data_IF_380663759510
#
_entry.id   IF_380663759510
#
_cell.length_a   1.000
_cell.length_b   1.000
_cell.length_c   1.000
_cell.angle_alpha   90.00
_cell.angle_beta   90.00
_cell.angle_gamma   90.00
#
_symmetry.space_group_name_H-M   'P 1'
#
loop_
_entity.id
_entity.type
_entity.pdbx_description
1 polymer ?
#
# COMPACT_ATOMS: atom_id res chain seq x y z
N UNK A 1 19.35 27.65 -44.42
CA UNK A 1 19.30 26.14 -44.52
C UNK A 1 17.93 25.66 -44.39
N UNK A 2 17.98 24.90 -45.35
CA UNK A 2 16.33 24.51 -45.64
C UNK A 2 16.48 23.59 -44.30
N UNK A 3 15.01 23.79 -43.11
CA UNK A 3 14.77 22.53 -42.46
C UNK A 3 14.42 21.41 -43.42
N UNK A 4 14.80 20.04 -43.35
CA UNK A 4 14.60 19.05 -44.09
C UNK A 4 13.31 18.62 -43.40
N UNK A 5 12.40 18.20 -44.78
CA UNK A 5 11.18 18.17 -44.98
C UNK A 5 11.06 16.36 -43.85
N UNK A 6 11.68 16.11 -43.31
CA UNK A 6 12.22 15.12 -42.29
C UNK A 6 11.70 15.58 -41.33
N UNK A 7 12.14 16.65 -40.76
CA UNK A 7 12.27 17.17 -39.74
C UNK A 7 10.76 17.54 -38.98
N UNK A 8 10.31 17.84 -40.23
CA UNK A 8 8.90 18.89 -40.05
C UNK A 8 7.66 17.62 -40.43
N UNK A 9 8.13 16.66 -40.98
CA UNK A 9 7.57 15.22 -40.47
C UNK A 9 7.51 14.71 -39.07
N UNK A 10 8.44 14.80 -38.50
CA UNK A 10 8.74 13.53 -37.48
C UNK A 10 7.64 15.00 -36.36
N UNK A 11 8.10 16.13 -36.34
CA UNK A 11 7.17 16.97 -35.46
C UNK A 11 5.52 17.13 -35.42
N UNK A 12 5.37 16.58 -36.57
CA UNK A 12 3.84 16.61 -37.05
C UNK A 12 3.32 14.86 -36.29
N UNK A 13 4.36 13.97 -36.76
CA UNK A 13 3.62 12.78 -36.21
C UNK A 13 4.01 12.87 -34.88
N UNK A 14 4.69 13.50 -33.70
CA UNK A 14 4.47 13.55 -32.55
C UNK A 14 2.92 14.36 -31.75
N UNK A 15 2.71 15.36 -32.73
CA UNK A 15 1.48 16.32 -32.37
C UNK A 15 0.22 15.28 -32.65
N UNK A 16 0.38 14.63 -34.04
CA UNK A 16 -1.12 13.94 -34.56
C UNK A 16 -0.70 12.31 -33.18
N UNK A 17 -0.15 11.81 -33.10
CA UNK A 17 -0.05 10.93 -31.50
C UNK A 17 -0.15 11.37 -30.56
N UNK A 18 0.39 12.18 -30.21
CA UNK A 18 -0.19 12.87 -28.94
C UNK A 18 -1.73 13.55 -28.98
N UNK A 19 -2.50 14.00 -29.44
CA UNK A 19 -3.90 14.27 -29.84
C UNK A 19 -4.85 12.95 -29.89
N UNK A 20 -4.28 12.02 -30.76
CA UNK A 20 -5.33 10.89 -30.95
C UNK A 20 -5.38 10.59 -29.49
N UNK A 21 -5.05 10.18 -28.58
CA UNK A 21 -4.82 9.47 -27.13
C UNK A 21 -6.19 10.55 -26.35
N UNK A 22 -6.38 11.77 -26.66
CA UNK A 22 -7.03 12.31 -25.73
C UNK A 22 -8.45 12.77 -26.00
N UNK A 23 -9.17 11.01 -26.12
CA UNK A 23 -10.70 11.23 -26.70
C UNK A 23 -11.42 12.62 -26.21
N UNK A 24 -11.85 14.17 -26.83
CA UNK A 24 -12.41 14.54 -26.26
C UNK A 24 -12.09 16.18 -26.45
N UNK A 25 -11.08 16.50 -27.65
CA UNK A 25 -11.25 17.56 -28.17
C UNK A 25 -10.53 17.67 -29.45
N UNK A 26 -11.34 17.17 -30.25
CA UNK A 26 -10.51 17.23 -31.90
C UNK A 26 -10.40 18.14 -32.33
N UNK A 27 -9.70 19.06 -31.80
CA UNK A 27 -9.11 19.85 -32.85
C UNK A 27 -8.17 19.45 -33.76
N UNK A 28 -8.50 19.10 -35.27
CA UNK A 28 -8.05 18.73 -36.15
C UNK A 28 -6.60 19.30 -35.98
N UNK A 29 -5.24 18.88 -36.15
CA UNK A 29 -3.97 19.71 -36.33
C UNK A 29 -4.16 20.85 -37.42
N UNK A 30 -3.76 22.22 -36.61
CA UNK A 30 -3.28 23.21 -37.86
C UNK A 30 -2.13 22.78 -38.82
N UNK A 31 -2.18 23.25 -40.17
CA UNK A 31 -1.18 22.60 -40.83
C UNK A 31 -0.96 24.00 -41.75
N UNK A 32 0.72 23.58 -41.78
CA UNK A 32 1.37 24.92 -42.68
C UNK A 32 1.04 24.47 -44.11
N UNK A 33 -0.11 25.32 -44.71
CA UNK A 33 -0.57 25.34 -46.43
C UNK A 33 0.13 25.75 -46.79
N UNK A 34 0.80 26.64 -46.73
CA UNK A 34 1.88 27.15 -47.88
C UNK A 34 2.75 28.80 -47.20
N UNK A 35 3.83 28.46 -47.81
CA UNK A 35 4.53 29.52 -47.46
C UNK A 35 5.29 30.67 -48.71
N UNK A 36 4.67 31.93 -48.81
CA UNK A 36 5.12 32.42 -50.12
C UNK A 36 5.83 33.47 -49.85
N UNK A 37 7.11 34.07 -50.92
CA UNK A 37 7.79 35.24 -50.71
C UNK A 37 6.55 36.34 -50.74
N UNK A 38 7.03 37.67 -49.73
CA UNK A 38 6.41 38.48 -50.00
C UNK A 38 7.49 39.46 -50.02
N UNK A 39 7.12 41.16 -50.42
CA UNK A 39 7.84 41.85 -50.32
C UNK A 39 8.58 41.72 -49.28
N UNK A 40 9.98 41.93 -48.51
CA UNK A 40 10.77 41.43 -47.13
C UNK A 40 10.23 40.72 -46.13
N UNK A 41 10.05 39.24 -47.09
CA UNK A 41 9.44 38.20 -45.87
C UNK A 41 8.77 37.02 -46.57
N UNK A 42 8.20 36.38 -45.78
CA UNK A 42 7.76 35.34 -46.08
C UNK A 42 6.19 35.28 -45.56
N UNK A 43 5.11 34.77 -46.28
CA UNK A 43 4.15 34.74 -45.98
C UNK A 43 3.41 33.50 -45.50
N UNK A 44 3.16 33.24 -44.28
CA UNK A 44 3.30 31.80 -44.04
C UNK A 44 1.31 31.70 -43.70
N UNK A 45 0.83 30.78 -44.53
CA UNK A 45 -0.78 30.80 -44.88
C UNK A 45 -0.41 29.08 -43.56
N UNK A 46 -1.71 29.03 -42.71
CA UNK A 46 -1.77 27.78 -41.99
C UNK A 46 -3.23 27.67 -42.28
N UNK A 47 -3.68 26.21 -42.30
CA UNK A 47 -4.64 25.80 -42.61
C UNK A 47 -5.60 24.90 -41.37
N UNK A 48 -6.72 24.91 -40.72
CA UNK A 48 -7.29 24.33 -39.95
C UNK A 48 -8.74 23.49 -40.71
N UNK A 49 -9.06 22.50 -39.84
CA UNK A 49 -10.36 22.44 -39.88
C UNK A 49 -11.12 22.32 -38.50
N UNK A 50 -12.19 22.93 -38.83
CA UNK A 50 -12.93 22.99 -37.54
C UNK A 50 -13.99 21.84 -37.40
N UNK A 51 -14.75 21.40 -36.08
CA UNK A 51 -15.33 20.28 -35.81
C UNK A 51 -16.35 20.02 -36.70
N UNK A 52 -16.83 21.15 -37.30
CA UNK A 52 -18.26 20.52 -38.44
C UNK A 52 -17.26 20.42 -39.55
N UNK A 53 -16.11 20.20 -40.17
CA UNK A 53 -15.52 19.57 -41.05
C UNK A 53 -15.18 20.82 -42.19
N UNK A 54 -15.04 22.27 -41.46
CA UNK A 54 -15.17 23.07 -42.15
C UNK A 54 -13.80 23.66 -42.33
N UNK A 55 -13.07 23.98 -43.39
CA UNK A 55 -11.67 24.46 -43.71
C UNK A 55 -11.34 25.89 -43.36
N UNK A 56 -10.53 26.36 -42.61
CA UNK A 56 -10.23 27.69 -42.10
C UNK A 56 -8.99 28.12 -42.54
N UNK A 57 -8.10 29.39 -42.80
CA UNK A 57 -6.83 29.50 -42.82
C UNK A 57 -6.70 30.76 -41.94
N UNK A 58 -5.82 31.31 -41.73
CA UNK A 58 -5.25 32.67 -40.67
C UNK A 58 -3.45 32.50 -41.75
N UNK A 59 -3.49 34.01 -41.91
CA UNK A 59 -1.74 34.01 -42.48
C UNK A 59 -1.50 35.01 -41.39
N UNK A 60 0.36 34.87 -41.08
CA UNK A 60 1.43 35.16 -40.78
C UNK A 60 2.32 35.49 -41.81
N UNK A 61 2.48 37.30 -41.74
CA UNK A 61 4.02 37.77 -42.20
C UNK A 61 5.08 37.82 -41.60
N UNK A 62 5.99 36.74 -42.08
CA UNK A 62 7.20 36.77 -40.94
C UNK A 62 8.05 37.51 -42.19
N UNK A 63 8.41 39.04 -41.94
CA UNK A 63 8.99 39.57 -42.60
C UNK A 63 10.57 39.50 -42.13
N UNK A 64 11.46 40.07 -43.24
CA UNK A 64 12.56 39.91 -43.02
C UNK A 64 12.69 40.71 -41.98
N UNK A 65 13.79 41.05 -41.56
CA UNK A 65 14.19 41.66 -40.92
C UNK A 65 15.47 43.52 -41.32
N UNK A 66 14.85 44.48 -41.20
CA UNK A 66 15.36 45.51 -41.31
C UNK A 66 17.04 45.32 -42.16
N UNK A 67 17.70 45.70 -43.45
CA UNK A 67 18.61 45.45 -43.76
C UNK A 67 19.29 44.15 -43.94
N UNK A 68 18.28 43.03 -44.60
CA UNK A 68 18.93 41.71 -44.89
C UNK A 68 19.37 40.83 -43.85
N UNK A 69 19.03 41.01 -42.66
CA UNK A 69 19.34 39.79 -41.83
C UNK A 69 18.11 38.52 -42.02
N UNK A 70 19.01 37.27 -42.30
CA UNK A 70 18.41 36.09 -42.41
C UNK A 70 18.13 35.90 -41.36
N UNK A 71 16.99 34.43 -41.03
CA UNK A 71 16.62 34.20 -39.90
C UNK A 71 17.61 32.97 -39.72
N UNK A 72 18.35 32.84 -38.75
CA UNK A 72 19.30 31.65 -38.35
C UNK A 72 18.44 30.63 -37.63
N UNK A 73 17.85 30.49 -36.84
CA UNK A 73 16.78 29.76 -35.92
C UNK A 73 15.07 29.73 -35.34
N UNK A 74 14.75 28.85 -35.72
CA UNK A 74 13.92 29.29 -34.92
C UNK A 74 13.41 28.12 -33.52
N UNK A 75 13.19 27.98 -32.47
CA UNK A 75 12.96 27.31 -31.24
C UNK A 75 11.64 27.95 -30.84
N UNK A 76 11.05 26.60 -30.12
CA UNK A 76 10.50 26.75 -29.28
C UNK A 76 10.64 26.86 -27.72
N UNK A 77 10.33 27.96 -26.88
CA UNK A 77 10.79 27.98 -25.58
C UNK A 77 10.17 27.01 -24.61
N UNK A 78 10.56 26.93 -23.44
CA UNK A 78 9.93 26.18 -22.14
C UNK A 78 8.39 26.68 -21.83
N UNK A 79 8.24 27.75 -22.28
CA UNK A 79 6.95 28.65 -22.19
C UNK A 79 6.03 28.60 -23.22
N UNK A 80 6.20 28.07 -24.33
CA UNK A 80 5.19 27.37 -25.60
C UNK A 80 5.67 28.41 -26.18
N UNK A 81 6.35 29.59 -26.20
CA UNK A 81 6.01 30.81 -27.26
C UNK A 81 7.18 30.10 -28.32
N UNK A 82 7.33 30.60 -29.33
CA UNK A 82 8.10 30.44 -30.61
C UNK A 82 9.10 31.76 -30.83
N UNK A 83 10.44 31.19 -30.54
CA UNK A 83 11.35 32.31 -30.35
C UNK A 83 12.10 32.42 -32.39
N UNK A 84 11.90 33.61 -32.98
CA UNK A 84 12.95 33.49 -33.94
C UNK A 84 14.22 34.04 -33.53
N UNK A 85 15.19 33.60 -33.75
CA UNK A 85 16.88 34.39 -33.63
C UNK A 85 16.99 34.36 -35.39
N UNK A 86 17.64 35.66 -35.28
CA UNK A 86 18.21 35.71 -36.91
C UNK A 86 19.92 36.21 -36.80
N UNK A 87 20.08 36.21 -38.14
CA UNK A 87 21.72 36.04 -38.14
C UNK A 87 23.10 36.70 -37.17
N UNK A 88 22.00 38.01 -36.89
CA UNK A 88 23.07 38.87 -35.91
C UNK A 88 22.73 38.69 -34.16
N UNK A 89 22.38 37.19 -33.77
CA UNK A 89 22.41 36.49 -32.77
C UNK A 89 21.02 37.40 -31.74
N UNK A 90 20.26 38.70 -32.55
CA UNK A 90 19.00 39.25 -31.61
C UNK A 90 17.84 37.97 -31.70
N UNK A 91 17.12 38.15 -31.02
CA UNK A 91 15.66 37.26 -30.77
C UNK A 91 14.62 37.97 -30.67
N UNK A 92 13.60 37.93 -31.49
CA UNK A 92 12.03 37.99 -31.42
C UNK A 92 11.29 36.90 -30.52
N UNK A 93 10.26 37.15 -29.89
CA UNK A 93 9.20 36.43 -29.66
C UNK A 93 7.68 36.72 -30.36
N UNK A 94 7.47 36.01 -31.13
CA UNK A 94 6.52 36.08 -32.00
C UNK A 94 5.37 35.20 -31.37
N UNK A 95 5.42 35.05 -30.27
CA UNK A 95 3.91 35.03 -29.25
C UNK A 95 4.00 33.30 -29.12
N UNK A 96 2.81 33.08 -28.21
CA UNK A 96 2.60 31.51 -27.69
C UNK A 96 1.94 30.78 -28.99
N UNK A 97 2.58 29.76 -29.80
CA UNK A 97 1.64 28.53 -30.29
C UNK A 97 0.74 27.71 -29.42
N UNK A 98 -0.41 28.15 -30.03
CA UNK A 98 -1.41 27.55 -29.58
C UNK A 98 -1.57 25.95 -29.54
N UNK A 99 -1.28 25.32 -28.42
CA UNK A 99 -1.20 23.76 -28.71
C UNK A 99 0.02 23.23 -27.82
N UNK A 100 1.28 24.10 -27.77
CA UNK A 100 2.54 23.60 -27.30
C UNK A 100 1.93 23.84 -25.44
N UNK A 101 1.69 22.34 -25.28
CA UNK A 101 1.29 22.17 -23.29
C UNK A 101 0.58 23.02 -22.82
N UNK A 102 -0.41 23.12 -23.36
CA UNK A 102 -1.50 23.53 -22.79
C UNK A 102 -1.81 23.15 -21.39
N UNK A 103 -1.71 23.74 -19.99
CA UNK A 103 -1.71 23.51 -18.84
C UNK A 103 -3.57 23.58 -18.86
N UNK A 104 -3.80 23.04 -18.08
CA UNK A 104 -5.32 23.23 -16.88
C UNK A 104 -5.37 24.56 -16.55
N UNK A 105 -6.54 25.38 -16.60
CA UNK A 105 -6.76 26.61 -16.54
C UNK A 105 -7.11 26.80 -15.23
N UNK A 106 -7.80 25.27 -15.26
CA UNK A 106 -8.92 25.89 -13.53
C UNK A 106 -8.74 24.58 -13.18
N UNK A 107 -8.68 24.45 -11.71
CA UNK A 107 -8.87 23.67 -10.46
C UNK A 107 -10.21 22.27 -11.15
N UNK A 108 -9.75 21.17 -11.81
CA UNK A 108 -10.65 20.05 -11.93
C UNK A 108 -10.97 19.25 -10.63
N UNK A 109 -11.58 18.87 -10.13
CA UNK A 109 -12.17 17.47 -9.06
C UNK A 109 -12.57 16.46 -9.89
N UNK A 110 -12.50 15.33 -9.54
CA UNK A 110 -13.41 14.21 -10.11
C UNK A 110 -13.84 13.46 -9.39
N UNK A 111 -15.62 13.50 -9.81
CA UNK A 111 -16.83 13.06 -9.12
C UNK A 111 -16.46 11.97 -9.11
N UNK A 112 -16.23 10.68 -9.68
CA UNK A 112 -15.75 9.35 -9.46
C UNK A 112 -14.45 9.27 -10.32
N UNK A 113 -14.19 7.60 -9.87
CA UNK A 113 -12.51 7.25 -10.20
C UNK A 113 -12.62 7.27 -11.85
N UNK A 114 -11.30 8.11 -12.20
CA UNK A 114 -11.31 7.87 -13.63
C UNK A 114 -9.69 7.72 -14.08
N UNK A 115 -9.69 6.04 -14.83
CA UNK A 115 -8.13 5.93 -14.95
C UNK A 115 -7.66 5.79 -13.33
N UNK A 116 -6.34 6.61 -13.51
CA UNK A 116 -5.46 6.73 -11.97
C UNK A 116 -5.73 7.96 -11.23
N UNK A 117 -6.89 8.55 -11.56
CA UNK A 117 -7.25 9.97 -10.65
C UNK A 117 -8.80 9.34 -9.50
N UNK A 118 -8.36 9.09 -8.60
CA UNK A 118 -9.23 9.02 -7.73
C UNK A 118 -10.18 10.19 -7.55
N UNK A 119 -12.05 9.56 -7.49
CA UNK A 119 -12.44 10.32 -6.94
C UNK A 119 -12.40 11.21 -5.67
N UNK A 120 -12.83 12.28 -6.11
CA UNK A 120 -12.38 13.79 -4.78
C UNK A 120 -11.25 14.61 -5.07
N UNK A 121 -10.49 13.80 -5.98
CA UNK A 121 -8.83 14.41 -6.51
C UNK A 121 -9.14 15.55 -7.01
N UNK A 122 -8.39 16.68 -6.92
CA UNK A 122 -8.45 17.73 -7.35
C UNK A 122 -7.12 17.60 -8.55
N UNK A 123 -7.34 17.88 -9.34
CA UNK A 123 -5.88 18.71 -10.64
C UNK A 123 -6.06 19.77 -10.69
N UNK A 124 -4.88 20.30 -10.07
CA UNK A 124 -4.60 21.59 -9.52
C UNK A 124 -4.58 22.25 -11.71
N UNK A 125 -5.33 23.89 -11.48
CA UNK A 125 -4.57 24.44 -12.59
C UNK A 125 -3.25 24.80 -12.66
N UNK A 126 -2.73 24.67 -13.53
CA UNK A 126 -1.44 24.53 -13.93
C UNK A 126 -0.77 23.09 -14.21
N UNK A 127 -1.27 22.49 -14.43
CA UNK A 127 -1.16 21.06 -14.93
C UNK A 127 -0.86 20.68 -16.13
N UNK A 128 0.19 20.08 -16.63
CA UNK A 128 0.22 20.09 -18.01
C UNK A 128 -0.49 19.14 -18.91
N UNK A 129 -1.16 19.01 -20.37
CA UNK A 129 -1.63 17.64 -20.53
C UNK A 129 -1.10 17.00 -20.85
N UNK A 130 0.22 16.22 -20.52
CA UNK A 130 1.17 15.26 -20.78
C UNK A 130 1.10 14.94 -19.14
N UNK A 131 1.03 15.44 -17.96
CA UNK A 131 1.10 14.92 -16.61
C UNK A 131 -0.44 14.78 -16.40
N UNK A 132 -1.38 15.32 -16.59
CA UNK A 132 -3.18 14.82 -16.73
C UNK A 132 -3.07 13.59 -17.52
N UNK A 133 -2.69 13.07 -18.68
CA UNK A 133 -3.13 12.14 -19.31
C UNK A 133 -1.86 10.72 -18.93
N UNK A 134 -0.72 11.02 -18.36
CA UNK A 134 -0.23 10.37 -17.19
C UNK A 134 -0.81 9.79 -16.43
N UNK A 135 -1.78 10.64 -15.68
CA UNK A 135 -2.20 10.59 -14.23
C UNK A 135 -3.34 9.45 -14.60
N UNK A 136 -3.97 9.81 -15.62
CA UNK A 136 -5.51 9.02 -16.15
C UNK A 136 -4.89 7.95 -16.40
N UNK A 137 -3.64 7.32 -17.57
CA UNK A 137 -3.31 6.44 -17.94
C UNK A 137 -2.94 5.41 -17.08
N UNK A 138 -1.94 5.42 -16.04
CA UNK A 138 -1.64 5.07 -14.80
C UNK A 138 -2.53 4.80 -13.76
N UNK A 139 -3.20 4.08 -13.15
CA UNK A 139 -3.72 3.68 -11.88
C UNK A 139 -2.92 2.96 -11.38
N UNK A 140 -2.79 4.06 -10.13
CA UNK A 140 -1.44 3.85 -8.84
C UNK A 140 -1.70 1.97 -8.28
N UNK A 141 -1.32 1.42 -8.57
CA UNK A 141 -1.40 0.32 -7.57
C UNK A 141 -0.36 0.49 -6.28
N UNK A 142 0.09 0.06 -4.98
CA UNK A 142 0.31 -0.29 -4.25
C UNK A 142 1.40 -1.86 -4.06
N UNK A 143 2.43 -1.58 -4.06
CA UNK A 143 3.27 -3.04 -4.11
C UNK A 143 2.59 -3.84 -2.98
N UNK A 144 2.46 -5.05 -3.10
CA UNK A 144 1.83 -6.32 -1.99
C UNK A 144 3.25 -7.11 -1.28
N UNK A 145 3.06 -6.97 -0.50
CA UNK A 145 4.12 -7.46 0.54
C UNK A 145 3.49 -8.76 1.29
N UNK A 146 4.37 -10.06 1.67
CA UNK A 146 3.65 -10.72 2.53
C UNK A 146 4.82 -10.54 3.62
N UNK A 147 4.77 -11.04 5.37
CA UNK A 147 5.68 -11.22 6.17
C UNK A 147 5.17 -12.13 7.17
N UNK A 148 6.49 -12.91 7.33
CA UNK A 148 6.26 -13.51 8.69
C UNK A 148 7.23 -13.54 9.67
N UNK A 149 6.95 -14.10 10.65
CA UNK A 149 8.51 -13.55 11.76
C UNK A 149 8.01 -15.16 12.45
N UNK A 150 9.48 -16.08 12.58
CA UNK A 150 9.31 -17.33 12.82
C UNK A 150 8.93 -17.22 14.13
N UNK A 151 7.94 -18.43 14.69
CA UNK A 151 7.81 -18.57 16.24
C UNK A 151 7.12 -17.92 16.74
N UNK A 152 6.24 -16.98 15.56
CA UNK A 152 5.39 -15.71 15.67
C UNK A 152 3.79 -16.81 16.73
N UNK A 153 3.24 -15.79 17.63
CA UNK A 153 1.91 -16.65 18.38
C UNK A 153 1.91 -17.28 19.73
N UNK A 154 1.11 -17.62 20.36
CA UNK A 154 0.94 -17.27 21.39
C UNK A 154 1.80 -18.52 22.11
N UNK A 155 2.77 -17.97 23.33
CA UNK A 155 4.10 -18.47 23.81
C UNK A 155 3.91 -18.65 25.66
N UNK A 156 4.39 -19.61 26.09
CA UNK A 156 4.31 -19.79 27.53
C UNK A 156 5.32 -18.59 28.22
N UNK A 157 5.08 -17.42 29.24
CA UNK A 157 5.70 -16.94 30.15
C UNK A 157 7.07 -17.86 30.60
N UNK A 158 8.03 -17.19 30.26
CA UNK A 158 9.11 -18.09 30.79
C UNK A 158 10.16 -18.55 29.66
N UNK A 159 9.04 -18.74 28.46
CA UNK A 159 10.17 -19.02 27.27
C UNK A 159 10.87 -18.21 26.99
N UNK A 160 11.66 -18.62 25.57
CA UNK A 160 12.66 -17.65 25.05
C UNK A 160 12.13 -17.89 23.60
N UNK A 161 12.12 -16.70 22.67
CA UNK A 161 11.88 -17.04 20.82
C UNK A 161 12.68 -16.19 20.58
N UNK A 162 13.83 -16.34 19.24
CA UNK A 162 15.11 -16.14 18.61
C UNK A 162 14.34 -15.59 17.19
N UNK A 163 13.51 -14.52 17.09
CA UNK A 163 12.58 -14.57 15.66
C UNK A 163 13.54 -14.29 14.27
N UNK A 164 13.47 -14.87 13.43
CA UNK A 164 13.83 -14.55 12.20
C UNK A 164 12.67 -14.14 11.26
N UNK A 165 12.76 -12.61 10.96
CA UNK A 165 11.67 -11.56 10.17
C UNK A 165 12.02 -12.20 8.74
N UNK A 166 10.48 -11.82 8.03
CA UNK A 166 11.52 -11.80 6.70
C UNK A 166 9.67 -10.83 6.36
N UNK A 167 10.45 -10.13 4.97
CA UNK A 167 9.21 -9.59 4.68
C UNK A 167 9.52 -9.92 2.84
N UNK A 168 8.66 -10.16 2.38
CA UNK A 168 8.58 -10.70 0.76
C UNK A 168 7.73 -9.47 -0.15
N UNK A 169 8.64 -9.12 -0.74
CA UNK A 169 7.26 -8.12 -2.44
C UNK A 169 7.04 -9.09 -2.86
N UNK A 170 5.81 -8.94 -3.11
CA UNK A 170 4.86 -10.32 -4.27
C UNK A 170 4.77 -9.68 -5.50
N UNK A 171 4.52 -8.29 -5.49
CA UNK A 171 4.44 -7.55 -6.63
C UNK A 171 4.76 -6.12 -5.94
N UNK A 172 5.25 -5.45 -7.29
CA UNK A 172 5.92 -4.16 -6.80
C UNK A 172 4.77 -2.80 -7.33
N UNK A 173 3.83 -3.52 -7.98
CA UNK A 173 2.85 -2.98 -8.65
C UNK A 173 3.27 -1.68 -9.31
N UNK A 174 2.51 -0.32 -9.17
CA UNK A 174 3.17 0.93 -9.97
C UNK A 174 4.29 1.64 -9.24
N UNK A 175 4.77 0.96 -7.99
CA UNK A 175 5.98 1.35 -7.24
C UNK A 175 7.12 1.26 -7.60
N UNK A 176 7.98 2.43 -6.82
CA UNK A 176 9.21 1.61 -6.95
C UNK A 176 10.21 1.01 -5.30
N UNK A 177 10.21 0.18 -5.11
CA UNK A 177 10.43 -0.16 -3.77
C UNK A 177 11.65 0.57 -3.42
N UNK A 178 12.34 1.18 -2.35
CA UNK A 178 13.44 1.96 -1.80
C UNK A 178 13.92 1.40 -0.67
N UNK A 179 13.58 0.93 0.18
CA UNK A 179 14.23 0.00 1.30
C UNK A 179 13.14 -0.79 2.17
N UNK A 180 13.60 -1.68 2.76
CA UNK A 180 13.17 -2.60 3.97
C UNK A 180 13.15 -2.02 5.40
N UNK A 181 12.47 -1.94 6.28
CA UNK A 181 13.00 -1.46 7.36
C UNK A 181 12.15 -2.93 8.70
N UNK A 182 12.26 -2.97 9.64
CA UNK A 182 12.45 -4.34 10.52
C UNK A 182 11.78 -3.36 11.56
N UNK A 183 10.93 -3.63 12.71
CA UNK A 183 10.39 -2.61 13.96
C UNK A 183 10.13 -3.93 14.79
N UNK A 184 10.67 -3.63 16.90
CA UNK A 184 9.90 -4.49 17.38
C UNK A 184 8.77 -3.27 17.99
N UNK A 185 7.35 -3.45 17.86
CA UNK A 185 6.56 -2.58 18.43
C UNK A 185 6.70 -1.05 17.10
N UNK A 186 7.34 0.18 17.82
CA UNK A 186 7.80 1.15 17.67
C UNK A 186 9.31 1.72 17.46
N UNK A 187 9.85 0.33 17.57
CA UNK A 187 11.71 0.61 17.62
C UNK A 187 12.07 0.07 16.16
N UNK A 188 12.80 0.75 15.84
CA UNK A 188 13.39 0.42 14.58
C UNK A 188 14.57 -0.68 15.04
N UNK A 189 14.78 -1.81 13.88
CA UNK A 189 15.70 -2.69 14.06
C UNK A 189 16.83 -2.68 13.52
N UNK A 190 16.27 -2.47 12.16
CA UNK A 190 17.12 -2.63 11.18
C UNK A 190 16.96 -1.85 9.56
N UNK A 191 17.47 -1.58 8.79
CA UNK A 191 17.02 -1.22 7.15
C UNK A 191 18.12 -1.31 6.39
N UNK A 192 17.47 -2.07 5.29
CA UNK A 192 18.44 -2.70 4.16
C UNK A 192 17.67 -1.96 2.80
N UNK A 193 18.57 -1.67 1.88
CA UNK A 193 18.06 -0.73 1.17
C UNK A 193 17.69 -1.89 -0.35
N UNK A 194 16.99 -1.20 -1.11
CA UNK A 194 16.32 -2.32 -1.91
C UNK A 194 17.49 -2.64 -2.91
N UNK A 195 17.21 -3.82 -3.61
CA UNK A 195 18.41 -4.46 -4.30
C UNK A 195 17.44 -5.23 -5.03
N UNK A 196 17.56 -4.48 -6.72
CA UNK A 196 16.63 -5.52 -8.03
C UNK A 196 16.82 -6.68 -8.12
N UNK A 197 15.97 -7.48 -7.95
CA UNK A 197 16.01 -8.79 -8.22
C UNK A 197 15.96 -9.46 -6.94
N UNK A 198 15.87 -8.78 -6.02
CA UNK A 198 15.91 -9.49 -4.37
C UNK A 198 14.25 -8.85 -3.93
N UNK A 199 13.80 -10.00 -3.70
CA UNK A 199 12.22 -10.06 -3.54
C UNK A 199 12.14 -10.69 -1.71
N UNK A 200 12.68 -11.13 -1.26
CA UNK A 200 12.97 -10.95 0.11
C UNK A 200 13.98 -11.10 0.81
N UNK A 201 13.59 -10.03 2.02
CA UNK A 201 14.85 -9.27 3.00
C UNK A 201 14.04 -10.09 4.30
N UNK A 202 15.77 -10.45 5.38
CA UNK A 202 15.34 -11.12 6.56
C UNK A 202 16.24 -10.49 7.74
N UNK A 203 15.58 -10.63 8.89
CA UNK A 203 16.31 -9.79 10.00
C UNK A 203 16.32 -10.80 10.85
N UNK A 204 17.47 -11.37 11.94
CA UNK A 204 17.44 -12.15 12.95
C UNK A 204 17.57 -11.51 14.38
N UNK A 205 16.12 -10.71 15.02
CA UNK A 205 16.71 -10.32 15.97
C UNK A 205 16.74 -11.44 17.43
N UNK A 206 16.91 -10.18 17.94
CA UNK A 206 17.24 -10.63 19.41
C UNK A 206 16.46 -11.48 19.60
N UNK A 207 16.33 -12.50 20.92
CA UNK A 207 15.44 -13.05 22.10
C UNK A 207 14.34 -12.46 22.38
N UNK A 208 12.64 -12.51 22.52
CA UNK A 208 12.16 -11.86 22.54
C UNK A 208 11.45 -12.75 23.97
N UNK A 209 11.16 -12.24 24.99
CA UNK A 209 10.65 -12.64 26.13
C UNK A 209 9.22 -12.70 26.62
N UNK A 210 8.48 -11.55 26.04
CA UNK A 210 8.25 -11.10 26.13
C UNK A 210 6.58 -10.53 25.17
N UNK A 211 5.63 -10.35 25.30
CA UNK A 211 4.60 -9.76 24.38
C UNK A 211 4.83 -8.48 24.00
N UNK A 212 4.98 -8.50 22.12
CA UNK A 212 5.10 -7.57 21.28
C UNK A 212 4.41 -8.08 20.22
N UNK A 213 4.10 -6.79 19.05
CA UNK A 213 4.41 -7.09 17.90
C UNK A 213 5.65 -6.66 16.92
N UNK A 214 6.36 -7.34 16.35
CA UNK A 214 6.73 -7.29 15.11
C UNK A 214 6.36 -6.68 13.86
N UNK A 215 7.00 -5.85 12.89
CA UNK A 215 6.45 -5.57 11.94
C UNK A 215 7.22 -5.44 10.77
N UNK A 216 7.17 -5.45 9.60
CA UNK A 216 8.49 -5.14 8.30
C UNK A 216 7.67 -4.10 7.29
N UNK A 217 8.01 -3.40 7.04
CA UNK A 217 7.39 -2.24 6.30
C UNK A 217 8.38 -1.95 5.12
N UNK A 218 7.38 -1.78 3.47
CA UNK A 218 8.00 -1.43 2.85
C UNK A 218 8.05 0.28 2.35
N UNK A 219 8.99 0.76 2.19
CA UNK A 219 9.36 2.31 1.97
C UNK A 219 9.30 2.19 -0.11
N UNK A 220 8.66 3.12 -0.89
CA UNK A 220 8.63 2.56 -1.98
C UNK A 220 8.04 4.18 -2.19
N UNK A 221 8.47 4.79 -3.80
CA UNK A 221 8.39 5.87 -4.66
C UNK A 221 7.30 5.14 -5.60
N UNK A 222 6.17 6.13 -5.01
CA UNK A 222 4.60 5.90 -6.07
C UNK A 222 5.45 6.87 -7.72
N UNK A 223 4.34 6.61 -8.31
CA UNK A 223 4.59 6.95 -10.27
C UNK A 223 4.71 8.64 -10.14
N UNK A 224 4.10 9.15 -9.30
CA UNK A 224 4.87 10.70 -9.14
C UNK A 224 6.25 11.20 -8.29
N UNK A 225 6.75 9.81 -7.76
CA UNK A 225 7.58 9.83 -7.17
C UNK A 225 7.62 10.60 -5.88
N UNK A 226 6.42 10.82 -4.98
CA UNK A 226 6.29 10.55 -3.54
C UNK A 226 6.20 9.69 -2.62
N UNK A 227 6.76 9.85 -1.66
CA UNK A 227 6.96 8.42 -0.60
C UNK A 227 5.96 7.91 0.00
N UNK A 228 6.12 6.26 -0.19
CA UNK A 228 4.84 5.84 1.03
C UNK A 228 5.22 4.52 1.22
N UNK A 229 4.29 4.16 2.09
CA UNK A 229 4.78 2.83 2.40
C UNK A 229 3.82 1.78 2.99
N UNK A 230 4.11 0.00 2.67
CA UNK A 230 3.22 -0.72 2.90
C UNK A 230 3.98 -1.98 3.97
N UNK A 231 2.50 -1.92 4.92
CA UNK A 231 3.63 -2.31 6.36
C UNK A 231 2.49 -4.07 6.51
N UNK A 232 3.39 -4.69 7.28
CA UNK A 232 2.68 -6.01 7.68
C UNK A 232 3.12 -6.38 9.01
N UNK A 233 2.81 -7.12 10.26
CA UNK A 233 2.97 -7.56 11.62
C UNK A 233 3.04 -8.70 11.58
N UNK A 234 3.32 -9.25 12.76
CA UNK A 234 3.23 -10.45 13.35
C UNK A 234 3.32 -10.35 15.13
N UNK A 235 2.48 -10.86 15.88
CA UNK A 235 2.55 -10.74 17.10
C UNK A 235 3.43 -12.34 17.93
N UNK A 236 3.78 -11.82 19.18
CA UNK A 236 4.23 -12.98 20.23
C UNK A 236 3.41 -12.20 21.22
N UNK A 237 2.57 -13.58 21.73
CA UNK A 237 1.75 -13.00 23.12
C UNK A 237 1.73 -14.19 24.31
N UNK A 238 2.49 -13.26 24.88
CA UNK A 238 3.54 -14.44 26.60
C UNK A 238 2.42 -14.51 27.25
N UNK A 239 1.52 -16.03 27.62
CA UNK A 239 0.70 -16.01 28.69
C UNK A 239 0.76 -17.09 29.59
N UNK A 240 0.32 -17.19 30.64
CA UNK A 240 0.40 -18.05 31.68
C UNK A 240 -0.24 -19.52 30.95
N UNK A 241 0.10 -20.57 31.47
CA UNK A 241 -0.36 -21.73 30.91
C UNK A 241 -1.64 -21.84 31.43
N UNK A 242 -2.80 -22.58 31.01
CA UNK A 242 -4.17 -23.18 31.71
C UNK A 242 -3.48 -24.60 31.55
N UNK A 243 -4.37 -24.92 33.08
CA UNK A 243 -4.42 -26.57 33.38
C UNK A 243 -5.98 -27.01 33.39
N UNK A 244 -6.02 -28.44 32.94
CA UNK A 244 -6.88 -29.30 32.74
C UNK A 244 -6.60 -30.59 33.38
N UNK A 245 -7.82 -31.51 34.07
CA UNK A 245 -7.65 -32.98 33.97
C UNK A 245 -8.43 -33.35 35.00
N UNK A 246 -8.33 -34.87 35.52
CA UNK A 246 -9.29 -35.26 36.60
C UNK A 246 -8.49 -35.48 37.86
N UNK A 247 -9.37 -34.81 38.99
CA UNK A 247 -9.01 -34.47 40.12
C UNK A 247 -9.63 -35.63 41.11
N UNK A 248 -8.96 -35.82 42.49
CA UNK A 248 -9.84 -36.36 43.44
C UNK A 248 -10.55 -35.72 44.37
N UNK A 249 -9.97 -34.25 44.25
CA UNK A 249 -10.30 -33.18 45.27
C UNK A 249 -9.31 -31.93 44.41
N UNK A 250 -10.62 -31.03 44.59
CA UNK A 250 -10.40 -29.35 44.14
C UNK A 250 -8.74 -28.97 44.44
N UNK A 251 -8.06 -29.12 43.38
CA UNK A 251 -6.59 -28.05 43.40
C UNK A 251 -6.79 -27.07 44.39
N UNK A 252 -5.59 -27.51 45.83
CA UNK A 252 -5.38 -26.18 46.42
C UNK A 252 -4.42 -25.27 46.65
N UNK A 253 -3.36 -26.00 45.70
CA UNK A 253 -1.92 -25.22 45.33
C UNK A 253 -1.43 -25.60 44.16
N UNK A 254 -0.25 -24.89 44.19
CA UNK A 254 0.10 -24.34 42.58
C UNK A 254 0.77 -25.69 42.28
N UNK A 255 1.33 -26.33 42.95
CA UNK A 255 1.74 -27.97 42.77
C UNK A 255 0.66 -28.90 41.89
N UNK A 256 -0.55 -29.07 43.02
CA UNK A 256 -1.53 -29.59 42.07
C UNK A 256 -2.01 -29.18 40.77
N UNK A 257 -1.74 -28.13 40.54
CA UNK A 257 -2.60 -27.55 39.40
C UNK A 257 -1.29 -27.57 38.09
N UNK A 258 -0.07 -27.65 38.43
CA UNK A 258 0.67 -27.48 37.35
C UNK A 258 1.23 -28.57 37.13
N UNK A 259 0.79 -30.21 38.15
CA UNK A 259 0.76 -31.51 37.67
C UNK A 259 -0.14 -31.73 36.62
N UNK A 260 -1.29 -30.89 36.47
CA UNK A 260 -2.60 -31.49 35.56
C UNK A 260 -1.86 -31.30 33.69
N UNK A 261 -2.44 -31.76 32.98
CA UNK A 261 -2.77 -31.41 31.09
C UNK A 261 -2.00 -30.01 31.15
N UNK A 262 -1.22 -29.43 30.45
CA UNK A 262 -0.69 -28.05 30.42
C UNK A 262 -1.63 -27.96 28.64
N UNK A 263 -2.09 -26.38 29.25
CA UNK A 263 -2.15 -25.49 27.71
C UNK A 263 -1.88 -24.31 27.85
N UNK A 264 -1.33 -23.73 26.57
CA UNK A 264 -1.03 -22.39 26.55
C UNK A 264 -1.76 -21.65 25.64
N UNK A 265 -2.65 -20.80 25.87
CA UNK A 265 -3.75 -20.18 25.03
C UNK A 265 -3.85 -18.81 25.89
N UNK A 266 -4.16 -17.80 24.78
CA UNK A 266 -4.60 -16.43 25.41
C UNK A 266 -5.89 -16.32 25.52
N UNK A 267 -6.58 -17.06 25.72
CA UNK A 267 -8.25 -17.26 26.11
C UNK A 267 -8.48 -18.35 27.09
N UNK A 268 -9.46 -18.07 27.68
CA UNK A 268 -10.25 -19.16 29.14
C UNK A 268 -11.33 -20.45 28.02
N UNK A 269 -11.27 -20.14 26.94
CA UNK A 269 -12.01 -21.38 26.10
C UNK A 269 -10.91 -22.85 26.05
N UNK A 270 -11.74 -23.51 26.38
CA UNK A 270 -10.99 -25.29 26.37
C UNK A 270 -12.11 -25.60 26.04
N UNK A 271 -11.55 -26.75 25.31
CA UNK A 271 -12.41 -28.04 25.44
C UNK A 271 -11.39 -29.21 25.28
N UNK A 272 -11.87 -30.00 26.90
CA UNK A 272 -11.44 -31.17 27.18
C UNK A 272 -11.94 -32.19 27.31
N UNK A 273 -11.47 -33.53 26.86
CA UNK A 273 -11.92 -34.70 27.18
C UNK A 273 -11.01 -35.47 28.60
N UNK A 274 -12.23 -36.19 29.27
CA UNK A 274 -11.70 -36.87 30.45
C UNK A 274 -12.10 -38.30 30.53
N UNK A 275 -11.23 -39.02 30.97
CA UNK A 275 -11.40 -40.30 31.45
C UNK A 275 -11.51 -40.38 33.11
N UNK A 276 -12.75 -40.18 33.38
CA UNK A 276 -12.76 -40.41 34.95
C UNK A 276 -13.24 -41.33 35.77
N UNK A 277 -12.88 -42.30 36.33
CA UNK A 277 -13.17 -43.09 37.37
C UNK A 277 -13.32 -42.80 39.09
N UNK A 278 -14.59 -42.25 39.48
CA UNK A 278 -15.03 -41.96 40.89
C UNK A 278 -13.91 -40.21 40.88
N UNK A 279 -13.88 -39.40 39.81
CA UNK A 279 -12.83 -38.58 40.00
C UNK A 279 -13.38 -37.14 39.44
N UNK A 280 -13.14 -35.76 39.68
CA UNK A 280 -13.89 -34.56 39.12
C UNK A 280 -13.17 -34.40 38.15
N UNK A 281 -13.66 -33.46 36.80
CA UNK A 281 -12.80 -32.79 35.70
C UNK A 281 -12.80 -31.47 36.53
N UNK A 282 -11.71 -30.98 36.16
CA UNK A 282 -10.55 -29.66 36.37
C UNK A 282 -10.47 -29.25 35.31
N UNK A 283 -10.22 -27.89 35.41
CA UNK A 283 -9.71 -26.42 34.49
C UNK A 283 -9.39 -25.31 35.50
N UNK A 284 -8.05 -25.35 35.28
CA UNK A 284 -7.66 -24.15 36.09
C UNK A 284 -6.84 -23.09 35.15
N UNK A 285 -7.48 -21.87 34.95
CA UNK A 285 -6.73 -20.58 34.05
C UNK A 285 -6.21 -19.04 34.81
N UNK A 286 -5.40 -18.27 33.70
CA UNK A 286 -5.38 -17.24 34.78
C UNK A 286 -6.48 -16.65 35.23
N UNK A 287 -6.84 -15.78 36.67
CA UNK A 287 -7.79 -15.35 36.56
C UNK A 287 -7.93 -13.94 35.64
N UNK A 288 -7.20 -13.43 35.33
CA UNK A 288 -7.39 -11.98 34.50
C UNK A 288 -8.33 -12.10 33.24
N UNK A 289 -8.51 -13.75 32.73
CA UNK A 289 -9.31 -14.23 31.44
C UNK A 289 -11.06 -13.87 31.99
N UNK A 290 -11.21 -13.42 32.93
CA UNK A 290 -12.42 -13.25 33.64
C UNK A 290 -12.89 -14.54 34.31
N UNK A 291 -14.52 -14.67 34.54
CA UNK A 291 -15.37 -15.88 35.16
C UNK A 291 -15.67 -16.82 33.85
N UNK A 292 -15.75 -18.05 33.29
CA UNK A 292 -16.37 -18.46 32.98
C UNK A 292 -17.93 -18.41 32.91
N UNK A 293 -18.69 -18.09 31.46
CA UNK A 293 -20.03 -17.97 31.42
C UNK A 293 -20.63 -19.33 30.97
N UNK A 294 -20.03 -20.56 30.45
CA UNK A 294 -20.48 -21.81 30.12
C UNK A 294 -19.65 -22.28 30.53
N UNK A 295 -19.85 -24.13 30.62
CA UNK A 295 -19.63 -25.50 30.65
C UNK A 295 -20.49 -26.16 30.14
N UNK A 296 -19.87 -26.34 28.68
CA UNK A 296 -21.36 -27.69 28.14
C UNK A 296 -20.57 -28.91 28.24
N UNK A 297 -21.55 -30.05 27.95
CA UNK A 297 -21.20 -30.80 27.28
C UNK A 297 -20.83 -31.34 26.13
N UNK A 298 -20.55 -32.61 25.57
CA UNK A 298 -20.67 -33.05 23.73
C UNK A 298 -22.10 -33.14 23.59
N UNK A 299 -23.23 -32.85 24.00
CA UNK A 299 -24.34 -32.59 23.57
C UNK A 299 -25.08 -30.97 24.22
N UNK A 300 -24.05 -30.43 24.62
CA UNK A 300 -24.87 -28.88 24.43
C UNK A 300 -25.02 -28.48 25.86
N UNK A 301 -25.38 -29.61 26.51
CA UNK A 301 -25.98 -29.25 27.64
C UNK A 301 -25.33 -28.34 28.93
N UNK A 302 -25.58 -27.43 29.42
CA UNK A 302 -24.91 -26.88 30.62
C UNK A 302 -24.47 -27.03 31.94
N UNK A 303 -23.61 -27.23 32.19
CA UNK A 303 -23.01 -27.84 33.46
C UNK A 303 -22.37 -26.45 33.99
N UNK A 304 -22.20 -25.28 34.50
CA UNK A 304 -21.75 -24.59 34.85
C UNK A 304 -22.05 -24.18 36.20
N UNK A 305 -23.44 -24.49 36.64
CA UNK A 305 -24.01 -24.88 37.88
C UNK A 305 -23.38 -25.89 38.95
N UNK A 306 -22.77 -27.26 38.14
CA UNK A 306 -22.32 -28.12 38.84
C UNK A 306 -21.28 -27.96 38.94
N UNK A 307 -20.11 -27.19 38.53
CA UNK A 307 -18.95 -26.80 39.53
C UNK A 307 -18.75 -25.72 40.41
N UNK A 308 -17.86 -25.72 40.96
CA UNK A 308 -17.13 -25.09 42.01
C UNK A 308 -16.17 -24.27 41.42
N UNK A 309 -16.26 -22.95 41.67
CA UNK A 309 -15.15 -22.00 41.67
C UNK A 309 -14.11 -21.90 42.64
N UNK A 310 -13.19 -21.94 42.58
CA UNK A 310 -12.21 -21.60 43.93
C UNK A 310 -11.04 -20.40 43.40
N UNK A 311 -10.22 -20.55 44.05
CA UNK A 311 -8.65 -19.26 43.47
C UNK A 311 -7.40 -20.01 44.27
N UNK A 312 -6.27 -20.25 43.66
CA UNK A 312 -5.33 -20.88 43.60
C UNK A 312 -3.97 -19.76 43.15
N UNK A 313 -2.89 -19.75 43.72
CA UNK A 313 -2.00 -18.63 43.01
C UNK A 313 -1.21 -19.70 42.51
N UNK A 314 -0.56 -19.71 41.49
CA UNK A 314 0.24 -19.98 40.34
C UNK A 314 1.58 -19.25 39.99
N UNK A 315 3.07 -19.23 40.66
CA UNK A 315 4.17 -18.23 40.29
C UNK A 315 3.45 -16.72 40.37
N UNK A 316 2.78 -16.71 41.71
CA UNK A 316 2.34 -15.21 41.82
C UNK A 316 1.37 -14.70 41.19
N UNK A 317 0.75 -15.45 40.07
CA UNK A 317 -0.18 -14.98 39.22
C UNK A 317 -1.63 -16.04 39.81
N UNK A 318 -2.41 -15.44 39.93
CA UNK A 318 -4.05 -15.71 40.47
C UNK A 318 -4.83 -16.74 39.47
N UNK A 319 -5.28 -18.17 40.07
CA UNK A 319 -5.84 -18.96 38.77
C UNK A 319 -7.06 -18.75 39.29
N UNK A 320 -8.67 -18.68 38.70
CA UNK A 320 -9.89 -19.49 39.09
C UNK A 320 -9.31 -21.22 38.73
N UNK A 321 -9.85 -21.64 39.53
CA UNK A 321 -9.86 -23.08 39.50
C UNK A 321 -11.28 -23.52 39.92
N UNK A 322 -11.85 -24.30 38.33
CA UNK A 322 -12.96 -24.68 38.17
C UNK A 322 -13.41 -26.38 38.27
N UNK A 323 -13.91 -26.87 39.75
CA UNK A 323 -13.76 -28.30 39.44
C UNK A 323 -15.54 -28.68 39.83
N UNK A 324 -15.13 -29.75 39.17
CA UNK A 324 -16.99 -30.40 39.40
C UNK A 324 -17.03 -31.25 40.71
N UNK A 325 -18.29 -30.57 40.68
CA UNK A 325 -18.63 -30.93 42.07
C UNK A 325 -18.63 -32.32 42.89
N UNK A 326 -19.46 -33.03 42.15
CA UNK A 326 -19.47 -34.35 42.33
C UNK A 326 -18.47 -35.46 41.58
N UNK A 327 -17.95 -36.40 42.31
CA UNK A 327 -17.48 -37.37 41.40
C UNK A 327 -18.14 -37.72 40.30
N UNK A 328 -17.38 -38.47 39.02
CA UNK A 328 -17.86 -39.28 38.12
C UNK A 328 -17.72 -40.16 37.84
N UNK A 329 -17.46 -40.99 37.44
CA UNK A 329 -17.48 -42.34 36.47
C UNK A 329 -17.44 -42.30 35.22
N UNK A 330 -16.80 -41.68 34.15
CA UNK A 330 -17.67 -41.61 32.77
C UNK A 330 -15.91 -42.06 31.68
N UNK A 331 -15.96 -42.68 30.25
CA UNK A 331 -14.98 -42.54 30.01
C UNK A 331 -15.61 -41.34 28.95
N UNK A 332 -14.63 -40.41 28.06
CA UNK A 332 -14.87 -39.78 27.31
C UNK A 332 -15.41 -38.67 27.48
N UNK A 333 -15.71 -38.26 28.59
CA UNK A 333 -16.46 -37.05 29.52
C UNK A 333 -16.10 -35.75 28.47
N UNK A 334 -16.63 -35.39 27.68
CA UNK A 334 -16.09 -33.74 27.04
C UNK A 334 -16.72 -32.93 27.73
N UNK A 335 -15.68 -32.26 28.01
CA UNK A 335 -16.44 -30.82 28.36
C UNK A 335 -16.01 -29.33 27.48
N UNK A 336 -16.75 -28.61 27.06
CA UNK A 336 -16.43 -27.00 26.57
C UNK A 336 -16.69 -25.86 27.64
N UNK A 337 -15.59 -25.50 28.34
CA UNK A 337 -15.32 -24.44 28.90
C UNK A 337 -15.36 -23.07 27.73
N UNK A 338 -16.06 -21.88 28.12
CA UNK A 338 -16.22 -20.75 27.73
C UNK A 338 -16.67 -19.43 28.72
#
# INVERSE_FOLDING_TARGET
MSLSVETLALARKYTDDSIAGAGGLEGKPCQIKSITEITGGHRVTFLWVDNNGDEHTSEMDVMDGAAGLGIKSVAINASGHLIVTYDDDTTEDAGEIPGADSAITENITANVEVGGIGSGTTVASGTTLTEFAKKLLVKETAPTVTFSASGSGVKEVGTSVTPTLSLTISSAGTGTPVSVEFYDGSTLLDTQSYVAGTNTYTYTMSAVTTTTTVKGVLNYKKSDNTSATVEKSASYTFVMASYYGAVTTAPTTAGEITALTKSVKNTKAQTATFNLSNQRSCYCYPASFGDLTSIKDANNFEYLSSYTKTSVTVDGTAYNVYTLTDPVTASSFKQVYA
#
